data_IF_553007909976
#
_entry.id   IF_553007909976
#
_cell.length_a   1.000
_cell.length_b   1.000
_cell.length_c   1.000
_cell.angle_alpha   90.00
_cell.angle_beta   90.00
_cell.angle_gamma   90.00
#
_symmetry.space_group_name_H-M   'P 1'
#
loop_
_entity.id
_entity.type
_entity.pdbx_description
1 polymer ?
#
# COMPACT_ATOMS: atom_id res chain seq x y z
N UNK A 1 9.88 -11.26 1.81
CA UNK A 1 9.37 -10.52 0.56
C UNK A 1 9.46 -10.79 -0.81
N UNK A 2 8.47 -10.92 -1.26
CA UNK A 2 9.05 -11.04 -2.69
C UNK A 2 8.24 -9.99 -3.90
N UNK A 3 9.15 -9.60 -4.64
CA UNK A 3 8.75 -8.04 -5.59
C UNK A 3 7.61 -8.93 -6.60
N UNK A 4 6.44 -8.72 -6.87
CA UNK A 4 6.09 -9.43 -7.45
C UNK A 4 5.63 -8.37 -8.91
N UNK A 5 5.67 -7.37 -9.15
CA UNK A 5 5.39 -6.57 -10.18
C UNK A 5 5.89 -5.65 -9.86
N UNK A 6 6.46 -4.83 -10.73
CA UNK A 6 6.72 -2.49 -10.75
C UNK A 6 6.33 -2.34 -11.91
N UNK A 7 6.27 -1.19 -11.00
CA UNK A 7 4.93 -0.36 -11.83
C UNK A 7 5.49 1.20 -11.87
N UNK A 8 4.84 2.13 -12.40
CA UNK A 8 5.39 3.38 -12.80
C UNK A 8 5.09 4.38 -11.51
N UNK A 9 4.47 3.95 -10.75
CA UNK A 9 4.14 4.81 -9.46
C UNK A 9 4.46 3.99 -7.95
N UNK A 10 3.92 2.77 -8.34
CA UNK A 10 4.22 1.68 -6.78
C UNK A 10 4.58 0.61 -7.31
N UNK A 11 5.60 -0.28 -6.38
CA UNK A 11 5.61 -1.83 -6.36
C UNK A 11 5.46 -2.50 -5.58
N UNK A 12 4.73 -3.89 -5.82
CA UNK A 12 4.28 -4.81 -5.17
C UNK A 12 4.85 -5.67 -4.68
N UNK A 13 4.68 -5.94 -3.68
CA UNK A 13 5.41 -7.17 -2.88
C UNK A 13 4.85 -8.19 -2.48
N UNK A 14 4.72 -9.49 -2.45
CA UNK A 14 4.01 -10.62 -1.74
C UNK A 14 4.45 -10.88 -0.39
N UNK A 15 3.99 -10.94 0.73
CA UNK A 15 4.40 -11.07 1.79
C UNK A 15 3.61 -12.51 2.58
N UNK A 16 4.31 -13.12 3.82
CA UNK A 16 3.60 -14.16 4.96
C UNK A 16 2.57 -12.98 5.58
N UNK A 17 1.47 -12.95 6.08
CA UNK A 17 0.56 -12.14 6.68
C UNK A 17 1.42 -11.73 8.10
N UNK A 18 2.01 -13.14 9.20
CA UNK A 18 2.53 -13.10 10.32
C UNK A 18 3.67 -12.10 10.28
N UNK A 19 4.71 -11.99 8.94
CA UNK A 19 5.71 -11.30 9.16
C UNK A 19 5.71 -10.07 9.06
N UNK A 20 4.44 -9.38 8.41
CA UNK A 20 4.18 -8.06 8.33
C UNK A 20 3.51 -7.62 9.83
N UNK A 21 2.13 -8.15 10.42
CA UNK A 21 1.48 -7.56 10.79
C UNK A 21 1.33 -8.25 12.41
N UNK A 22 2.13 -9.08 12.51
CA UNK A 22 2.67 -9.77 14.18
C UNK A 22 1.47 -10.35 14.59
N UNK A 23 0.27 -10.00 14.55
CA UNK A 23 -0.87 -11.13 14.61
C UNK A 23 -1.11 -12.02 14.00
N UNK A 24 -1.70 -13.21 14.59
CA UNK A 24 -1.98 -14.61 14.14
C UNK A 24 -3.07 -15.08 13.28
N UNK A 25 -2.85 -13.67 12.06
CA UNK A 25 -3.45 -14.40 10.90
C UNK A 25 -2.50 -15.41 9.53
N UNK A 26 -3.09 -16.08 8.95
CA UNK A 26 -2.67 -16.89 8.16
C UNK A 26 -2.59 -16.50 6.61
N UNK A 27 -1.73 -17.31 5.56
CA UNK A 27 -2.00 -16.54 4.50
C UNK A 27 -1.15 -15.72 4.28
N UNK A 28 -1.12 -15.18 2.51
CA UNK A 28 -0.42 -14.41 2.06
C UNK A 28 -1.29 -12.71 1.59
N UNK A 29 -0.11 -11.72 2.08
CA UNK A 29 -0.99 -10.19 1.62
C UNK A 29 -0.02 -9.67 0.53
N UNK A 30 -0.39 -8.47 -0.09
CA UNK A 30 -0.36 -7.87 -0.92
C UNK A 30 0.55 -6.46 -0.37
N UNK A 31 1.73 -6.31 -0.52
CA UNK A 31 2.42 -4.81 0.61
C UNK A 31 2.39 -3.99 -1.54
N UNK A 32 1.85 -2.58 -1.34
CA UNK A 32 2.07 -1.70 -2.22
C UNK A 32 2.60 -0.88 -1.58
N UNK A 33 3.72 -0.17 -1.93
CA UNK A 33 4.93 0.89 -1.98
C UNK A 33 5.38 1.71 -2.84
N UNK A 34 5.00 2.74 -2.82
CA UNK A 34 5.27 4.37 -3.65
C UNK A 34 6.92 4.53 -3.84
N UNK A 35 7.31 4.11 -4.71
CA UNK A 35 9.06 4.73 -4.63
C UNK A 35 8.91 6.08 -5.01
N UNK A 36 9.97 6.17 -4.23
CA UNK A 36 10.37 7.62 -4.59
C UNK A 36 10.85 8.42 -6.12
N UNK A 37 10.76 9.20 -6.62
CA UNK A 37 10.38 9.70 -7.94
C UNK A 37 12.12 10.97 -8.33
N UNK A 38 12.93 10.49 -8.42
CA UNK A 38 14.22 11.55 -8.30
C UNK A 38 14.13 12.71 -9.28
N UNK A 39 13.39 12.50 -9.94
CA UNK A 39 13.33 13.77 -10.97
C UNK A 39 11.88 14.78 -9.82
N UNK A 40 11.59 14.80 -9.03
CA UNK A 40 11.04 15.57 -8.19
C UNK A 40 11.85 16.20 -7.04
N UNK A 41 11.60 17.33 -6.82
CA UNK A 41 11.63 17.68 -5.64
C UNK A 41 11.59 16.94 -4.43
N UNK A 42 12.27 16.41 -3.54
CA UNK A 42 11.98 15.67 -2.12
C UNK A 42 11.01 15.56 -1.39
N UNK A 43 10.60 16.72 -1.01
CA UNK A 43 9.54 17.94 0.11
C UNK A 43 8.31 17.38 -0.90
N UNK A 44 7.85 18.03 -1.98
CA UNK A 44 7.15 17.99 -2.82
C UNK A 44 6.83 16.74 -3.52
N UNK A 45 8.05 15.21 -3.48
CA UNK A 45 7.40 14.04 -3.78
C UNK A 45 7.02 13.00 -2.66
N UNK A 46 8.30 13.49 -1.46
CA UNK A 46 7.21 12.97 0.20
C UNK A 46 5.54 12.82 0.38
N UNK A 47 5.60 14.35 -0.09
CA UNK A 47 4.15 15.00 0.16
C UNK A 47 3.19 14.57 -0.90
N UNK A 48 3.84 14.08 -1.92
CA UNK A 48 2.52 13.35 -3.13
C UNK A 48 2.10 11.99 -2.61
N UNK A 49 3.33 11.55 -2.44
CA UNK A 49 3.55 9.60 -2.12
C UNK A 49 2.64 9.94 -1.03
N UNK A 50 2.62 10.25 0.29
CA UNK A 50 1.68 10.56 1.60
C UNK A 50 0.42 10.85 1.61
N UNK A 51 0.24 12.16 0.36
CA UNK A 51 -1.12 12.19 -0.06
C UNK A 51 -1.99 11.24 -0.91
N UNK A 52 -1.44 10.94 -1.55
CA UNK A 52 -1.74 9.92 -2.67
C UNK A 52 -2.53 8.29 -1.82
N UNK A 53 -1.63 8.07 -1.10
CA UNK A 53 -1.64 6.99 -0.17
C UNK A 53 -2.34 6.77 0.84
N UNK A 54 -2.39 7.71 1.31
CA UNK A 54 -3.83 8.03 1.97
C UNK A 54 -5.04 7.85 1.74
N UNK A 55 -5.71 9.20 0.43
CA UNK A 55 -6.35 9.00 -0.36
C UNK A 55 -7.02 7.07 -0.60
N UNK A 56 -5.80 6.72 -1.71
CA UNK A 56 -6.17 5.54 -2.24
C UNK A 56 -7.05 4.68 -0.96
N UNK A 57 -6.05 4.55 0.31
CA UNK A 57 -6.81 3.61 1.20
C UNK A 57 -7.85 4.43 1.76
N UNK A 58 -7.95 5.14 1.73
CA UNK A 58 -9.61 6.17 1.75
C UNK A 58 -10.94 5.57 0.81
N UNK A 59 -10.56 5.69 -0.34
CA UNK A 59 -11.21 5.76 -1.70
C UNK A 59 -11.49 3.83 -2.02
N UNK A 60 -10.41 3.04 -1.33
CA UNK A 60 -10.85 2.03 -1.43
C UNK A 60 -11.84 1.40 0.03
N UNK A 61 -11.63 2.16 1.15
CA UNK A 61 -12.79 1.49 2.42
C UNK A 61 -13.86 2.10 1.76
N UNK A 62 -14.22 3.17 1.53
CA UNK A 62 -14.92 3.84 1.04
C UNK A 62 -16.01 3.01 -0.42
N UNK A 63 -14.91 2.39 -1.29
CA UNK A 63 -15.63 1.25 -2.19
C UNK A 63 -16.24 -0.17 -1.62
N UNK A 64 -15.28 -0.44 -0.90
CA UNK A 64 -15.80 -1.99 -0.12
C UNK A 64 -16.79 -1.84 0.64
N UNK A 65 -17.30 -0.42 1.75
CA UNK A 65 -18.64 -0.34 2.16
C UNK A 65 -19.79 0.18 1.17
N UNK A 66 -19.40 0.65 0.14
CA UNK A 66 -20.56 0.15 -1.03
C UNK A 66 -20.53 -0.95 -1.53
N UNK A 67 -20.02 -1.54 -1.06
CA UNK A 67 -19.90 -2.87 -1.46
C UNK A 67 -19.52 -3.53 -2.93
N UNK A 68 -18.45 -2.17 -3.53
CA UNK A 68 -17.40 -2.63 -4.56
C UNK A 68 -16.73 -3.82 -4.52
N UNK A 69 -16.18 -4.40 -5.00
CA UNK A 69 -15.41 -5.93 -4.71
C UNK A 69 -13.77 -5.11 -5.14
N UNK A 70 -12.73 -4.80 -3.86
CA UNK A 70 -12.12 -4.23 -3.41
C UNK A 70 -11.12 -4.98 -2.63
N UNK A 71 -9.95 -4.42 -2.79
CA UNK A 71 -9.27 -5.45 -1.52
C UNK A 71 -9.44 -5.07 -0.25
N UNK A 72 -9.05 -5.82 0.45
CA UNK A 72 -9.47 -5.52 2.03
C UNK A 72 -7.87 -4.91 2.64
N UNK A 73 -7.79 -3.80 3.03
CA UNK A 73 -6.84 -2.78 3.52
C UNK A 73 -6.76 -3.60 5.12
N UNK A 74 -5.23 -3.70 4.96
CA UNK A 74 -5.03 -4.29 6.83
C UNK A 74 -4.69 -3.27 7.71
N UNK A 75 -3.04 -2.54 7.12
CA UNK A 75 -2.43 -1.22 7.23
C UNK A 75 -2.66 -0.28 6.30
N UNK A 76 -2.46 0.75 7.03
CA UNK A 76 -1.83 1.90 5.94
C UNK A 76 -1.10 2.76 6.63
N UNK A 77 0.24 3.15 5.73
CA UNK A 77 1.18 3.76 6.22
C UNK A 77 1.87 4.71 5.29
N UNK A 78 1.21 6.06 5.68
CA UNK A 78 1.70 7.23 5.03
C UNK A 78 2.90 7.98 5.33
N UNK A 79 3.60 7.76 6.15
CA UNK A 79 4.84 7.77 6.15
C UNK A 79 5.85 7.13 5.43
N UNK A 80 5.77 6.21 5.55
CA UNK A 80 6.53 4.74 4.60
C UNK A 80 5.47 4.81 3.14
N UNK A 81 4.70 5.30 3.04
CA UNK A 81 4.07 5.08 1.28
C UNK A 81 3.29 3.81 1.20
N UNK A 82 2.94 2.97 2.54
CA UNK A 82 3.26 1.73 1.89
C UNK A 82 1.52 1.44 2.49
N UNK A 83 1.06 0.41 1.75
CA UNK A 83 -1.04 -0.41 2.02
C UNK A 83 -0.50 -1.79 2.33
N UNK A 84 -0.80 -2.35 2.55
CA UNK A 84 -0.78 -3.60 3.60
C UNK A 84 -2.39 -4.21 2.69
N UNK A 85 -2.22 -5.03 2.18
CA UNK A 85 -3.95 -5.55 1.43
C UNK A 85 -3.63 -6.85 0.96
N UNK A 86 -5.27 -7.17 0.55
CA UNK A 86 -5.57 -9.04 0.48
C UNK A 86 -6.75 -8.91 -0.26
#
# INVERSE_FOLDING_TARGET
MEMIKKGAEADLYLADFHSVLHCGGKGKVIIKLRISKKYRIPEIDQWLRKSRTSLEAKLMMDAKAAGVPVPVIFEVDPESSKIVMK
#
